data_IF_159996082007
#
_entry.id   IF_159996082007
#
_cell.length_a   1.000
_cell.length_b   1.000
_cell.length_c   1.000
_cell.angle_alpha   90.00
_cell.angle_beta   90.00
_cell.angle_gamma   90.00
#
_symmetry.space_group_name_H-M   'P 1'
#
loop_
_entity.id
_entity.type
_entity.pdbx_description
1 polymer ?
#
# COMPACT_ATOMS: atom_id res chain seq x y z
N UNK A 1 1.69 -11.42 -21.18
CA UNK A 1 2.51 -12.06 -20.49
C UNK A 1 2.05 -13.19 -19.06
N UNK A 2 3.03 -13.27 -18.47
CA UNK A 2 2.32 -14.23 -16.95
C UNK A 2 1.28 -12.87 -16.22
N UNK A 3 0.85 -13.52 -15.58
CA UNK A 3 -0.07 -12.50 -14.87
C UNK A 3 0.18 -12.51 -13.07
N UNK A 4 -0.13 -11.60 -12.70
CA UNK A 4 0.49 -11.12 -11.23
C UNK A 4 -0.18 -13.11 -10.69
N UNK A 5 0.30 -12.93 -9.61
CA UNK A 5 0.36 -14.74 -8.83
C UNK A 5 0.65 -14.71 -7.52
N UNK A 6 -0.22 -14.91 -6.58
CA UNK A 6 0.00 -14.72 -4.83
C UNK A 6 -0.26 -15.90 -4.29
N UNK A 7 0.16 -16.86 -3.54
CA UNK A 7 0.25 -17.90 -2.53
C UNK A 7 0.20 -17.37 -1.14
N UNK A 8 -1.03 -18.04 -0.07
CA UNK A 8 -0.89 -17.85 0.76
C UNK A 8 -1.36 -18.76 1.92
N UNK A 9 -1.42 -19.33 3.30
CA UNK A 9 -1.46 -19.41 3.69
C UNK A 9 -2.21 -19.41 5.27
N UNK A 10 -3.06 -19.81 5.87
CA UNK A 10 -3.73 -18.90 6.94
C UNK A 10 -2.84 -20.39 8.30
N UNK A 11 -2.74 -19.55 9.37
CA UNK A 11 -2.21 -20.61 10.36
C UNK A 11 -3.72 -20.70 11.03
N UNK A 12 -3.63 -21.55 12.09
CA UNK A 12 -4.82 -21.64 13.16
C UNK A 12 -5.56 -20.29 13.27
N UNK A 13 -5.14 -19.20 13.55
CA UNK A 13 -5.44 -18.39 13.84
C UNK A 13 -6.61 -17.72 13.21
N UNK A 14 -6.34 -17.79 11.66
CA UNK A 14 -7.11 -17.32 10.44
C UNK A 14 -7.31 -16.24 10.73
N UNK A 15 -6.42 -15.06 11.16
CA UNK A 15 -6.45 -13.65 10.70
C UNK A 15 -5.01 -13.12 10.56
N UNK A 16 -3.97 -13.64 9.98
CA UNK A 16 -3.04 -13.52 9.46
C UNK A 16 -2.85 -14.52 8.27
N UNK A 17 -2.54 -13.81 7.08
CA UNK A 17 -2.30 -14.61 5.76
C UNK A 17 -0.32 -14.53 5.71
N UNK A 18 0.87 -15.13 5.84
CA UNK A 18 1.45 -15.94 5.20
C UNK A 18 1.40 -15.86 4.26
N UNK A 19 2.65 -15.15 3.52
CA UNK A 19 2.61 -15.20 1.90
C UNK A 19 4.09 -16.41 2.04
N UNK A 20 3.22 -17.21 1.08
CA UNK A 20 3.78 -18.62 0.58
C UNK A 20 4.93 -17.64 -0.97
N UNK A 21 4.20 -17.15 -1.53
CA UNK A 21 5.25 -16.85 -3.14
C UNK A 21 4.04 -15.43 -3.51
N UNK A 22 4.76 -15.04 -3.81
CA UNK A 22 4.17 -13.92 -4.89
C UNK A 22 5.40 -13.72 -6.35
N UNK A 23 4.43 -13.33 -7.11
CA UNK A 23 4.56 -13.61 -8.59
C UNK A 23 4.83 -12.05 -9.61
N UNK A 24 5.05 -10.94 -9.13
CA UNK A 24 4.55 -9.77 -10.15
C UNK A 24 4.78 -10.13 -11.22
N UNK A 25 5.14 -10.75 -11.99
CA UNK A 25 4.91 -10.83 -13.36
C UNK A 25 4.87 -9.75 -14.46
N UNK A 26 3.98 -9.41 -14.84
CA UNK A 26 3.60 -8.01 -15.79
C UNK A 26 3.56 -6.63 -14.39
N UNK A 27 3.39 -7.33 -13.95
CA UNK A 27 3.57 -5.75 -12.68
C UNK A 27 5.03 -5.24 -12.37
N UNK A 28 6.32 -5.93 -12.90
CA UNK A 28 7.58 -5.94 -12.91
C UNK A 28 8.07 -4.44 -13.14
N UNK A 29 7.44 -4.48 -14.64
CA UNK A 29 7.61 -3.12 -15.80
C UNK A 29 6.55 -2.56 -15.74
N UNK A 30 5.29 -3.10 -14.65
CA UNK A 30 4.12 -2.13 -15.19
C UNK A 30 4.01 -0.45 -15.00
N UNK A 31 3.78 0.29 -16.23
CA UNK A 31 4.24 1.50 -15.68
C UNK A 31 2.61 2.30 -16.92
N UNK A 32 1.77 2.00 -15.42
CA UNK A 32 0.47 2.82 -15.52
C UNK A 32 0.23 4.23 -16.45
N UNK A 33 0.26 4.47 -17.65
CA UNK A 33 -0.19 6.02 -17.83
C UNK A 33 -1.92 6.32 -17.65
N UNK A 34 -2.44 7.11 -16.89
CA UNK A 34 -3.55 6.96 -16.55
C UNK A 34 -4.14 7.94 -17.87
N UNK A 35 -5.63 7.37 -18.35
CA UNK A 35 -6.37 8.15 -19.09
C UNK A 35 -6.74 10.08 -18.95
N UNK A 36 -6.72 10.79 -19.88
CA UNK A 36 -7.33 11.93 -19.36
C UNK A 36 -8.98 11.52 -18.65
N UNK A 37 -9.55 11.40 -18.92
CA UNK A 37 -10.89 11.17 -17.97
C UNK A 37 -10.62 10.42 -16.85
N UNK A 38 -9.43 9.76 -16.33
CA UNK A 38 -9.25 9.61 -14.80
C UNK A 38 -8.10 11.07 -14.32
N UNK A 39 -7.59 11.83 -14.62
CA UNK A 39 -6.39 12.37 -13.69
C UNK A 39 -7.39 13.81 -13.25
N UNK A 40 -8.53 13.51 -13.50
CA UNK A 40 -9.63 14.63 -12.85
C UNK A 40 -10.38 13.88 -11.51
N UNK A 41 -10.51 13.01 -11.58
CA UNK A 41 -10.55 12.01 -10.31
C UNK A 41 -10.77 12.60 -8.82
N UNK A 42 -12.15 12.95 -8.19
CA UNK A 42 -11.95 13.45 -6.92
C UNK A 42 -11.41 12.56 -5.75
N UNK A 43 -11.65 11.36 -5.88
CA UNK A 43 -11.42 10.21 -4.69
C UNK A 43 -10.10 9.26 -5.64
N UNK A 44 -8.91 9.16 -4.98
CA UNK A 44 -8.07 8.05 -5.81
C UNK A 44 -7.83 6.93 -4.25
N UNK A 45 -8.18 5.81 -4.60
CA UNK A 45 -7.69 4.72 -4.00
C UNK A 45 -6.46 3.92 -4.71
N UNK A 46 -5.24 4.16 -3.75
CA UNK A 46 -4.35 3.83 -3.57
C UNK A 46 -3.96 2.36 -3.22
N UNK A 47 -4.52 1.16 -4.11
CA UNK A 47 -4.37 0.14 -4.00
C UNK A 47 -3.29 -1.06 -3.60
N UNK A 48 -3.38 -2.11 -2.41
CA UNK A 48 -1.89 -2.54 -2.34
C UNK A 48 -1.16 -3.14 -3.51
N UNK A 49 0.05 -2.76 -3.74
CA UNK A 49 0.94 -2.66 -4.91
C UNK A 49 2.27 -2.00 -4.55
N UNK A 50 3.08 -1.99 -5.44
CA UNK A 50 4.49 -1.70 -5.23
C UNK A 50 4.44 -0.36 -4.61
N UNK A 51 4.80 0.37 -3.78
CA UNK A 51 4.68 2.21 -2.92
C UNK A 51 5.18 3.44 -4.22
N UNK A 52 6.44 2.69 -5.29
CA UNK A 52 6.21 3.90 -5.75
C UNK A 52 5.43 3.56 -7.36
N UNK A 53 4.96 2.58 -7.58
CA UNK A 53 3.49 2.49 -8.42
C UNK A 53 2.49 3.56 -8.19
N UNK A 54 2.47 3.24 -6.81
CA UNK A 54 1.06 4.15 -6.48
C UNK A 54 1.91 5.54 -6.41
N UNK A 55 2.69 6.07 -5.76
CA UNK A 55 2.97 6.85 -6.19
C UNK A 55 2.97 7.48 -7.65
N UNK A 56 3.29 6.77 -8.66
CA UNK A 56 3.69 7.28 -10.23
C UNK A 56 1.97 7.47 -10.16
N UNK A 57 1.24 6.78 -10.22
CA UNK A 57 -0.77 6.98 -10.45
C UNK A 57 -1.07 8.24 -9.92
N UNK A 58 -0.50 8.26 -8.51
CA UNK A 58 -0.74 9.83 -7.71
C UNK A 58 -0.38 11.12 -8.78
N UNK A 59 0.85 10.87 -8.85
CA UNK A 59 1.44 11.96 -9.20
C UNK A 59 0.75 12.08 -10.77
N UNK A 60 -0.12 12.07 -11.37
CA UNK A 60 -0.70 11.46 -12.55
C UNK A 60 -1.93 12.33 -12.38
N UNK A 61 -2.97 12.50 -11.10
CA UNK A 61 -3.90 13.02 -10.56
C UNK A 61 -3.50 14.46 -10.41
N UNK A 62 -4.35 15.09 -11.09
CA UNK A 62 -4.41 16.69 -10.72
C UNK A 62 -4.77 17.34 -9.27
N UNK A 63 -6.08 16.85 -9.11
CA UNK A 63 -6.35 17.73 -7.65
C UNK A 63 -7.03 16.81 -6.78
N UNK A 64 -6.93 15.11 -6.59
CA UNK A 64 -7.97 14.51 -5.46
C UNK A 64 -7.59 15.10 -4.11
N UNK A 65 -9.34 15.48 -4.02
CA UNK A 65 -9.92 15.52 -2.73
C UNK A 65 -9.56 14.53 -1.26
N UNK A 66 -9.14 13.36 -1.83
CA UNK A 66 -9.16 12.51 -0.55
C UNK A 66 -7.83 11.07 -1.05
N UNK A 67 -7.12 10.77 -0.88
CA UNK A 67 -6.87 9.88 -1.14
C UNK A 67 -6.55 8.90 0.11
N UNK A 68 -6.97 7.04 -0.23
CA UNK A 68 -6.95 6.70 0.79
C UNK A 68 -5.54 5.44 0.16
N UNK A 69 -5.63 4.73 1.09
CA UNK A 69 -3.99 3.63 0.57
C UNK A 69 -4.25 2.50 1.47
N UNK A 70 -4.29 0.94 0.81
CA UNK A 70 -3.49 0.00 1.89
C UNK A 70 -2.75 -0.69 0.74
N UNK A 71 -1.81 -1.41 1.81
CA UNK A 71 -0.47 -2.02 1.60
C UNK A 71 -0.59 -3.34 2.19
N UNK A 72 0.76 -4.20 2.04
CA UNK A 72 0.99 -5.16 2.68
C UNK A 72 2.41 -5.43 3.51
N UNK A 73 2.22 -6.56 4.23
CA UNK A 73 3.61 -6.86 4.98
C UNK A 73 4.49 -7.06 3.99
N UNK A 74 4.61 -7.77 2.57
CA UNK A 74 5.31 -7.56 1.83
C UNK A 74 6.49 -6.16 1.59
N UNK A 75 5.78 -5.02 1.34
CA UNK A 75 6.01 -3.90 0.91
C UNK A 75 6.34 -3.10 1.94
N UNK A 76 5.69 -3.27 3.39
CA UNK A 76 6.29 -2.82 4.68
C UNK A 76 8.10 -3.73 5.22
N UNK A 77 8.12 -4.79 4.87
CA UNK A 77 9.43 -5.09 4.71
C UNK A 77 10.29 -4.69 4.00
N UNK A 78 9.83 -4.83 2.35
CA UNK A 78 11.14 -4.55 1.12
C UNK A 78 11.33 -3.77 0.66
N UNK A 79 9.87 -2.67 0.86
CA UNK A 79 9.92 -1.19 0.13
C UNK A 79 9.66 -0.10 1.21
N UNK A 80 10.21 -0.30 2.25
CA UNK A 80 9.65 1.01 3.57
C UNK A 80 9.72 2.01 3.69
N UNK A 81 11.01 2.78 2.98
CA UNK A 81 11.30 3.82 2.40
C UNK A 81 10.33 4.74 1.52
N UNK A 82 9.97 3.78 0.70
CA UNK A 82 9.38 3.92 -0.62
C UNK A 82 7.31 4.29 -0.08
N UNK A 83 7.01 3.08 0.69
CA UNK A 83 5.88 3.07 1.16
C UNK A 83 5.95 4.65 2.19
N UNK A 84 6.82 4.85 3.17
CA UNK A 84 6.73 5.73 4.11
C UNK A 84 6.35 7.22 3.28
N UNK A 85 7.42 7.47 2.22
CA UNK A 85 7.06 8.79 0.85
C UNK A 85 5.55 8.56 0.24
N UNK A 86 4.83 7.52 -0.02
CA UNK A 86 4.04 7.57 -0.50
C UNK A 86 2.94 7.93 1.13
N UNK A 87 3.30 7.48 2.42
CA UNK A 87 2.59 7.73 2.99
C UNK A 87 2.32 9.25 3.60
N UNK A 88 3.43 10.03 3.23
CA UNK A 88 3.26 11.49 3.30
C UNK A 88 2.02 12.28 2.16
N UNK A 89 1.98 11.73 1.32
CA UNK A 89 0.68 12.12 0.47
C UNK A 89 -0.91 11.71 0.29
N UNK A 90 -1.33 10.51 1.79
CA UNK A 90 -1.88 9.60 1.84
C UNK A 90 -3.11 10.33 2.53
N UNK A 91 -4.55 10.38 2.93
CA UNK A 91 -5.69 10.94 3.90
C UNK A 91 -5.92 9.53 5.00
N UNK A 92 -6.23 8.41 3.98
CA UNK A 92 -6.13 7.45 4.77
C UNK A 92 -5.46 6.28 4.34
N UNK A 93 -5.04 6.01 5.76
CA UNK A 93 -4.55 4.76 5.30
C UNK A 93 -5.02 3.38 6.00
N UNK A 94 -5.27 2.34 5.60
CA UNK A 94 -6.60 0.81 5.73
C UNK A 94 -5.05 -0.40 5.85
N UNK A 95 -5.36 -0.94 7.06
CA UNK A 95 -4.21 -1.84 7.56
C UNK A 95 -4.52 -2.45 8.28
N UNK A 96 -4.33 -3.92 8.04
CA UNK A 96 -4.65 -4.82 9.39
C UNK A 96 -3.74 -4.56 10.76
N UNK A 97 -4.02 -5.21 12.08
CA UNK A 97 -2.86 -5.03 13.53
C UNK A 97 -1.85 -5.48 12.90
N UNK A 98 -1.63 -6.28 12.40
CA UNK A 98 -0.33 -7.14 12.23
C UNK A 98 0.86 -6.21 11.34
N UNK A 99 0.29 -5.61 10.19
CA UNK A 99 0.93 -4.68 9.30
C UNK A 99 0.55 -3.30 10.24
N UNK A 100 -0.31 -2.77 10.99
CA UNK A 100 -0.09 -1.96 12.17
C UNK A 100 1.45 -2.21 12.83
N UNK A 101 1.58 -3.03 13.81
CA UNK A 101 2.44 -2.96 13.84
C UNK A 101 3.63 -3.29 13.88
N UNK A 102 3.59 -3.71 12.56
CA UNK A 102 5.21 -3.86 11.70
C UNK A 102 5.34 -2.46 11.32
N UNK A 103 4.72 -1.78 10.63
CA UNK A 103 5.02 -0.41 10.12
C UNK A 103 5.56 0.75 11.22
N UNK A 104 4.95 0.60 12.47
CA UNK A 104 5.10 1.30 13.09
C UNK A 104 6.37 0.62 14.36
N UNK A 105 7.01 -0.79 14.21
CA UNK A 105 7.70 -1.59 14.82
C UNK A 105 7.28 -0.76 16.29
N UNK A 106 5.99 -1.56 16.80
CA UNK A 106 5.27 -0.89 18.00
C UNK A 106 3.92 -2.04 18.47
N UNK A 107 4.16 -2.50 19.44
CA UNK A 107 3.02 -3.95 19.81
C UNK A 107 1.58 -3.14 20.77
N UNK A 108 2.04 -2.26 20.83
CA UNK A 108 0.76 -1.54 21.56
C UNK A 108 -0.04 -0.64 20.24
N UNK A 109 -1.13 -0.90 19.85
CA UNK A 109 -1.91 -0.20 18.88
C UNK A 109 -2.48 0.82 19.02
N UNK A 110 -2.77 1.67 20.25
CA UNK A 110 -2.40 3.30 20.38
C UNK A 110 -1.34 3.46 20.19
N UNK A 111 -0.29 3.22 20.73
CA UNK A 111 0.89 3.90 20.25
C UNK A 111 1.16 3.68 18.60
N UNK A 112 1.22 2.58 17.76
CA UNK A 112 1.41 2.07 16.42
C UNK A 112 0.47 3.42 16.03
N UNK A 113 -0.93 3.10 15.86
CA UNK A 113 -2.01 4.83 15.22
C UNK A 113 -0.82 5.96 15.19
N UNK A 114 -0.59 5.98 16.68
CA UNK A 114 0.01 7.61 16.62
C UNK A 114 1.54 7.82 15.59
N UNK A 115 2.07 6.94 15.81
CA UNK A 115 3.41 6.48 15.04
C UNK A 115 2.77 6.70 13.78
N UNK A 116 2.12 5.84 13.07
CA UNK A 116 1.70 5.92 11.93
C UNK A 116 1.09 7.12 10.99
N UNK A 117 0.30 7.88 12.38
CA UNK A 117 -0.04 9.04 11.42
C UNK A 117 1.03 10.03 11.85
N UNK A 118 2.28 10.00 11.95
CA UNK A 118 3.22 11.18 11.80
C UNK A 118 4.02 10.80 10.47
N UNK A 119 3.44 9.92 9.64
CA UNK A 119 4.04 9.76 8.69
C UNK A 119 3.23 10.51 7.19
N UNK A 120 1.93 11.09 7.30
CA UNK A 120 1.16 11.54 6.73
C UNK A 120 -0.59 11.26 6.90
N UNK A 121 -0.93 10.37 7.01
CA UNK A 121 -2.24 10.51 7.49
C UNK A 121 -2.67 10.71 8.52
#
# INVERSE_FOLDING_TARGET
>A
GKTFRWKGEYGYQLNEAQTLETHLNVFESFKPSLPQSYRDSEGVFLANINPELQTDVLNQVTSPKIIACDTMNFWISGKRDALLKTLEHVDILIINDGEARQLAMEANLVKAARIIRSYGP
#
